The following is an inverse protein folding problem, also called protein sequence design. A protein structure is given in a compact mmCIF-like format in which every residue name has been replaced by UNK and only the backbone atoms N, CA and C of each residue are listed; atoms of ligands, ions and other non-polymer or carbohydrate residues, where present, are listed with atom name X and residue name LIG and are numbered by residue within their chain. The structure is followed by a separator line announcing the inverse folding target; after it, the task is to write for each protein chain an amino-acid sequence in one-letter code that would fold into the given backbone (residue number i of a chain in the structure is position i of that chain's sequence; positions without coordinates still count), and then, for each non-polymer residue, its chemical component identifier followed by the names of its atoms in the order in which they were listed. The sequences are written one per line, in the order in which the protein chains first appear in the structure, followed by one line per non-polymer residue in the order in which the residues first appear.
data_IF_008432032575
#
_entry.id   IF_008432032575
#
_cell.length_a   1.000
_cell.length_b   1.000
_cell.length_c   1.000
_cell.angle_alpha   90.00
_cell.angle_beta   90.00
_cell.angle_gamma   90.00
#
_symmetry.space_group_name_H-M   'P 1'
#
loop_
_entity.id
_entity.type
_entity.pdbx_description
1 polymer ?
#
# COMPACT_ATOMS: atom_id res chain seq x y z
N UNK A 1 1.98 4.48 24.84
CA UNK A 1 0.83 4.54 23.87
C UNK A 1 0.44 3.26 23.97
N UNK A 2 -0.76 3.10 23.55
CA UNK A 2 -1.71 2.08 23.57
C UNK A 2 -1.24 1.11 22.35
N UNK A 3 -1.32 -0.06 22.12
CA UNK A 3 -1.35 -0.53 20.10
C UNK A 3 -2.32 -0.66 19.90
N UNK A 4 -2.43 -0.20 18.80
CA UNK A 4 -4.19 -0.80 17.90
C UNK A 4 -3.84 -1.74 17.22
N UNK A 5 -4.00 -3.29 17.65
CA UNK A 5 -3.88 -4.35 16.90
C UNK A 5 -3.77 -4.24 15.21
N UNK A 6 -5.23 -4.05 15.61
CA UNK A 6 -5.28 -4.18 13.72
C UNK A 6 -5.14 -3.67 12.51
N UNK A 7 -4.70 -2.17 13.20
CA UNK A 7 -4.24 -1.16 12.45
C UNK A 7 -2.45 -1.38 12.19
N UNK A 8 -2.05 -2.36 13.25
CA UNK A 8 -0.19 -2.79 13.23
C UNK A 8 -0.61 -3.65 12.46
N UNK A 9 -1.40 -5.07 12.23
CA UNK A 9 -1.30 -5.54 11.61
C UNK A 9 -2.16 -5.39 10.03
N UNK A 10 -2.42 -4.46 9.68
CA UNK A 10 -2.07 -4.24 8.64
C UNK A 10 -1.80 -4.27 7.43
N UNK A 11 -0.20 -3.64 8.33
CA UNK A 11 1.42 -3.38 7.53
C UNK A 11 2.06 -5.14 7.52
N UNK A 12 0.95 -6.05 8.07
CA UNK A 12 1.68 -7.59 7.73
C UNK A 12 1.46 -7.68 5.87
N UNK A 13 2.39 -8.21 5.30
CA UNK A 13 1.98 -8.12 3.68
C UNK A 13 0.69 -9.30 3.16
N UNK A 14 0.20 -10.52 4.30
CA UNK A 14 -0.54 -11.42 3.86
C UNK A 14 -1.57 -11.35 5.33
N UNK A 15 -2.86 -11.07 5.04
CA UNK A 15 -3.81 -11.64 6.20
C UNK A 15 -3.99 -12.97 5.49
N UNK A 16 -4.39 -13.99 6.06
CA UNK A 16 -4.33 -15.06 5.99
C UNK A 16 -5.49 -15.31 6.93
N UNK A 17 -6.66 -15.75 7.06
CA UNK A 17 -8.43 -14.94 7.66
C UNK A 17 -8.67 -14.14 8.76
N UNK A 18 -7.60 -13.98 9.90
CA UNK A 18 -7.74 -14.02 11.28
C UNK A 18 -6.92 -13.25 11.82
N UNK A 19 -6.68 -12.15 12.51
CA UNK A 19 -6.46 -11.42 13.47
C UNK A 19 -6.03 -12.66 14.60
N UNK A 20 -4.88 -13.35 14.80
CA UNK A 20 -4.69 -14.14 15.50
C UNK A 20 -4.07 -13.89 17.24
N UNK A 21 -4.21 -12.28 17.11
CA UNK A 21 -3.45 -11.76 18.61
C UNK A 21 -4.36 -11.07 19.12
N UNK A 22 -4.79 -11.43 20.45
CA UNK A 22 -6.34 -11.06 21.22
C UNK A 22 -5.56 -9.94 22.11
N UNK A 23 -4.44 -9.51 22.46
CA UNK A 23 -4.04 -8.54 23.43
C UNK A 23 -2.06 -8.36 23.85
N UNK A 24 -1.90 -7.11 23.81
CA UNK A 24 -0.59 -7.09 24.13
C UNK A 24 -0.56 -6.93 25.60
N UNK A 25 -0.14 -7.76 26.26
CA UNK A 25 0.72 -7.45 27.34
C UNK A 25 1.61 -6.75 28.10
N UNK A 26 2.98 -6.97 27.05
CA UNK A 26 4.19 -6.09 27.74
C UNK A 26 4.32 -5.88 25.75
N UNK A 27 5.41 -4.59 26.00
CA UNK A 27 6.24 -3.83 25.07
C UNK A 27 7.12 -3.09 25.48
N UNK A 28 8.48 -3.56 25.03
CA UNK A 28 9.44 -2.51 24.89
C UNK A 28 10.22 -2.28 23.53
N UNK A 29 9.72 -1.07 23.35
CA UNK A 29 9.77 -0.62 21.67
C UNK A 29 11.20 -1.11 21.49
N UNK A 30 11.48 -1.98 20.28
CA UNK A 30 12.64 -2.30 19.14
C UNK A 30 13.40 -3.58 19.85
N UNK A 31 12.98 -4.34 21.28
CA UNK A 31 13.45 -4.76 22.16
C UNK A 31 12.74 -6.46 22.06
N UNK A 32 11.65 -6.04 22.80
CA UNK A 32 10.53 -7.37 22.84
C UNK A 32 9.03 -6.64 23.33
N UNK A 33 8.53 -8.08 23.01
CA UNK A 33 7.30 -7.69 22.75
C UNK A 33 6.52 -9.14 23.51
N UNK A 34 5.27 -8.95 24.52
CA UNK A 34 4.38 -10.44 24.52
C UNK A 34 3.17 -9.79 24.66
N UNK A 35 2.23 -10.79 23.97
CA UNK A 35 1.65 -10.83 23.61
C UNK A 35 0.74 -12.00 23.96
N UNK A 36 -0.84 -12.74 23.79
CA UNK A 36 -1.44 -13.20 24.18
C UNK A 36 -2.31 -13.64 23.08
N UNK A 37 -2.78 -15.10 22.75
CA UNK A 37 -3.71 -15.43 21.80
C UNK A 37 -4.48 -16.70 22.65
N UNK A 38 -5.87 -16.44 22.72
CA UNK A 38 -7.01 -17.16 23.14
C UNK A 38 -7.19 -18.54 22.13
N UNK A 39 -7.06 -19.90 22.30
CA UNK A 39 -7.47 -21.10 21.94
C UNK A 39 -8.86 -21.45 22.47
N UNK A 40 -9.87 -20.83 21.07
CA UNK A 40 -11.26 -21.00 21.64
C UNK A 40 -11.52 -22.02 20.39
N UNK A 41 -12.61 -22.94 21.14
CA UNK A 41 -12.84 -23.84 19.85
C UNK A 41 -13.93 -23.41 18.65
N UNK A 42 -14.29 -22.34 19.42
CA UNK A 42 -14.80 -21.11 17.98
C UNK A 42 -14.57 -21.06 16.67
N UNK A 43 -12.71 -21.17 16.75
CA UNK A 43 -12.62 -21.05 15.62
C UNK A 43 -12.54 -21.66 14.62
N UNK A 44 -12.64 -21.08 13.15
CA UNK A 44 -12.74 -21.26 11.86
C UNK A 44 -11.98 -22.80 11.77
N UNK A 45 -10.96 -22.78 12.04
CA UNK A 45 -9.90 -24.15 11.54
C UNK A 45 -9.84 -25.37 11.85
N UNK A 46 -10.77 -25.18 13.51
CA UNK A 46 -11.32 -26.37 14.13
C UNK A 46 -12.64 -26.99 13.65
N UNK A 47 -13.02 -26.70 12.96
CA UNK A 47 -14.29 -26.91 12.44
C UNK A 47 -14.16 -28.03 11.28
N UNK A 48 -12.58 -28.04 11.04
CA UNK A 48 -12.08 -28.66 9.64
C UNK A 48 -10.98 -29.76 10.10
N UNK A 49 -10.54 -29.43 11.06
CA UNK A 49 -9.31 -30.03 11.92
C UNK A 49 -9.01 -30.91 12.87
N UNK A 50 -9.14 -32.64 12.61
CA UNK A 50 -9.48 -33.59 12.89
C UNK A 50 -11.06 -33.85 13.85
N UNK A 51 -11.40 -34.22 12.92
CA UNK A 51 -13.06 -34.70 13.97
C UNK A 51 -12.85 -35.24 15.20
N UNK A 52 -13.13 -34.88 16.49
CA UNK A 52 -13.09 -35.50 17.58
C UNK A 52 -12.02 -34.89 18.85
N UNK A 53 -10.62 -34.57 17.47
CA UNK A 53 -9.32 -34.35 18.51
C UNK A 53 -8.92 -32.66 17.98
N UNK A 54 -9.58 -31.63 18.52
CA UNK A 54 -9.28 -30.28 17.94
C UNK A 54 -8.31 -29.85 18.04
N UNK A 55 -7.16 -29.68 17.42
CA UNK A 55 -5.58 -28.95 18.01
C UNK A 55 -5.40 -27.89 16.65
N UNK A 56 -4.78 -27.06 17.69
CA UNK A 56 -4.11 -26.06 16.75
C UNK A 56 -2.94 -26.24 15.84
N UNK A 57 -3.19 -25.82 14.63
CA UNK A 57 -1.91 -26.20 13.96
C UNK A 57 -1.00 -25.59 14.25
N UNK A 58 0.02 -25.90 13.80
CA UNK A 58 1.80 -25.70 14.26
C UNK A 58 1.68 -24.41 12.89
N UNK A 59 1.49 -24.22 12.30
CA UNK A 59 1.38 -23.04 11.41
C UNK A 59 0.53 -21.78 11.46
N UNK A 60 -0.13 -21.78 12.31
CA UNK A 60 -1.26 -20.78 13.35
C UNK A 60 -0.42 -20.47 14.38
N UNK A 61 0.42 -21.20 15.20
CA UNK A 61 1.56 -20.97 15.50
C UNK A 61 2.36 -19.68 15.90
N UNK A 62 2.72 -20.77 14.37
CA UNK A 62 4.07 -19.70 13.80
C UNK A 62 3.46 -18.30 13.12
N UNK A 63 1.97 -17.95 12.59
CA UNK A 63 1.73 -16.97 12.21
C UNK A 63 1.11 -16.41 12.88
N UNK A 64 0.48 -16.11 14.26
CA UNK A 64 0.68 -15.90 15.43
C UNK A 64 1.68 -15.03 16.25
N UNK A 65 2.91 -15.75 16.38
CA UNK A 65 4.21 -14.96 16.29
C UNK A 65 4.85 -14.52 15.78
N UNK A 66 4.21 -14.62 13.94
CA UNK A 66 4.60 -13.40 13.09
C UNK A 66 3.98 -12.05 12.97
N UNK A 67 2.62 -12.42 13.83
CA UNK A 67 1.90 -11.13 13.67
C UNK A 67 2.86 -10.30 14.82
N UNK A 68 3.04 -11.07 15.76
CA UNK A 68 2.90 -9.89 17.18
C UNK A 68 4.69 -9.67 16.53
N UNK A 69 5.74 -10.54 16.53
CA UNK A 69 7.01 -9.69 15.36
C UNK A 69 6.87 -8.46 14.43
N UNK A 70 5.47 -8.37 13.41
CA UNK A 70 5.30 -7.42 13.04
C UNK A 70 5.00 -5.79 13.80
N UNK A 71 4.43 -6.71 14.76
CA UNK A 71 3.75 -5.29 15.90
C UNK A 71 5.15 -5.02 16.23
N UNK A 72 5.67 -5.60 16.54
CA UNK A 72 7.09 -4.98 17.25
C UNK A 72 8.29 -4.70 16.29
N UNK A 73 8.34 -4.68 14.76
CA UNK A 73 8.91 -4.25 14.12
C UNK A 73 8.72 -3.26 13.58
N UNK A 74 6.92 -2.16 13.72
CA UNK A 74 6.06 -0.89 13.07
C UNK A 74 6.11 -0.18 14.19
N UNK A 75 6.11 -0.35 15.28
CA UNK A 75 6.17 0.42 16.54
C UNK A 75 7.70 0.73 17.11
N UNK A 76 8.62 0.76 16.30
CA UNK A 76 10.13 1.19 16.70
C UNK A 76 9.82 2.74 16.12
N UNK A 77 10.89 3.66 16.63
CA UNK A 77 10.79 4.98 16.20
C UNK A 77 11.92 5.53 15.00
N UNK A 78 11.80 4.19 14.53
CA UNK A 78 12.78 4.85 13.11
C UNK A 78 12.16 3.48 12.04
N UNK A 79 10.95 3.23 12.27
CA UNK A 79 10.02 2.43 10.93
C UNK A 79 9.71 3.49 10.38
N UNK A 80 9.70 3.04 8.79
CA UNK A 80 9.15 4.44 7.83
C UNK A 80 7.48 4.17 8.10
N UNK A 81 6.94 5.25 7.93
CA UNK A 81 5.39 5.58 8.31
C UNK A 81 4.71 4.40 7.63
N UNK A 82 4.80 3.54 6.51
CA UNK A 82 4.54 2.73 5.68
C UNK A 82 4.87 1.30 5.58
N UNK A 83 6.00 1.19 6.82
CA UNK A 83 6.35 -0.52 6.35
C UNK A 83 5.96 -1.32 6.49
N UNK A 84 5.47 -2.42 5.18
CA UNK A 84 5.01 -3.87 5.53
C UNK A 84 6.25 -4.29 5.87
N UNK A 85 5.67 -5.28 6.98
CA UNK A 85 6.63 -6.86 7.02
C UNK A 85 5.77 -8.02 6.65
N UNK A 86 6.77 -8.86 5.85
CA UNK A 86 6.39 -10.24 5.91
C UNK A 86 7.52 -11.46 6.48
N UNK A 87 6.81 -12.27 6.35
CA UNK A 87 7.97 -13.88 6.69
C UNK A 87 8.33 -14.29 5.83
N UNK A 88 9.85 -14.19 6.00
CA UNK A 88 10.88 -14.76 5.11
C UNK A 88 11.31 -16.03 4.56
N UNK A 89 11.38 -16.47 6.20
CA UNK A 89 11.39 -17.43 6.74
C UNK A 89 11.64 -18.16 8.19
N UNK A 90 11.78 -18.88 8.38
CA UNK A 90 11.33 -19.61 9.93
C UNK A 90 12.86 -20.88 9.68
N UNK A 91 13.59 -20.45 10.96
CA UNK A 91 14.39 -21.40 11.35
C UNK A 91 14.61 -21.99 12.70
N UNK A 92 14.78 -23.30 12.92
CA UNK A 92 14.63 -23.77 14.47
C UNK A 92 13.31 -24.20 14.97
N UNK A 93 12.34 -24.42 13.98
CA UNK A 93 10.83 -24.83 14.82
C UNK A 93 11.06 -25.61 15.40
N UNK A 94 10.81 -25.62 16.27
CA UNK A 94 9.67 -27.03 17.61
C UNK A 94 8.76 -26.41 17.87
N UNK A 95 7.64 -27.56 18.38
CA UNK A 95 6.79 -28.14 18.98
C UNK A 95 6.87 -28.43 19.95
N UNK A 96 6.29 -28.66 20.76
CA UNK A 96 6.79 -29.50 22.24
C UNK A 96 5.32 -30.09 23.01
N UNK A 97 4.40 -29.75 22.50
CA UNK A 97 3.02 -30.34 22.81
C UNK A 97 2.15 -29.77 22.15
N UNK A 98 0.75 -30.32 22.39
CA UNK A 98 -0.51 -30.02 21.27
C UNK A 98 -0.96 -28.76 22.36
N UNK A 99 -1.39 -27.78 20.94
CA UNK A 99 -2.19 -26.87 21.72
C UNK A 99 -3.67 -26.86 21.81
N UNK A 100 -4.56 -27.08 22.49
CA UNK A 100 -5.68 -27.38 22.37
C UNK A 100 -6.65 -26.24 22.79
N UNK A 101 -8.20 -25.89 22.13
CA UNK A 101 -9.30 -25.31 22.54
C UNK A 101 -9.48 -24.83 24.39
N UNK A 102 -9.07 -24.17 25.02
CA UNK A 102 -9.17 -23.85 26.44
C UNK A 102 -7.89 -23.37 26.57
N UNK A 103 -6.60 -23.35 25.78
CA UNK A 103 -5.22 -23.07 26.45
C UNK A 103 -4.92 -22.18 25.92
N UNK A 104 -4.63 -20.77 26.46
CA UNK A 104 -3.84 -19.71 26.29
C UNK A 104 -2.79 -19.53 26.22
N UNK A 105 -2.25 -19.06 24.46
CA UNK A 105 -0.74 -19.00 24.61
C UNK A 105 -0.50 -17.65 25.38
N UNK A 106 1.15 -17.27 25.38
CA UNK A 106 1.82 -16.01 26.07
C UNK A 106 2.83 -16.62 24.76
N UNK A 107 2.65 -15.29 23.39
CA UNK A 107 3.39 -14.94 23.04
C UNK A 107 4.57 -14.29 23.23
N UNK A 108 5.67 -14.29 23.21
CA UNK A 108 6.97 -14.00 23.34
C UNK A 108 7.45 -13.69 21.86
N UNK A 109 8.28 -12.56 21.66
CA UNK A 109 9.26 -11.86 20.45
C UNK A 109 10.07 -11.10 20.96
N UNK A 110 11.37 -11.18 20.89
CA UNK A 110 12.69 -10.25 21.01
C UNK A 110 13.30 -10.28 19.80
N UNK A 111 13.41 -9.00 19.58
CA UNK A 111 14.04 -9.14 17.86
C UNK A 111 15.68 -8.62 18.51
N UNK A 112 16.24 -9.46 17.44
CA UNK A 112 17.42 -9.76 17.33
C UNK A 112 18.35 -8.68 16.14
N UNK A 113 19.44 -9.34 15.63
CA UNK A 113 19.76 -8.59 14.63
C UNK A 113 19.45 -8.05 13.14
N UNK A 114 19.49 -6.74 13.00
CA UNK A 114 18.94 -6.09 11.55
C UNK A 114 19.77 -5.50 10.62
N UNK A 115 19.56 -6.33 9.00
CA UNK A 115 20.12 -5.73 8.29
C UNK A 115 19.67 -5.21 7.03
N UNK A 116 19.28 -3.87 6.66
CA UNK A 116 18.49 -3.03 5.35
C UNK A 116 16.96 -3.44 5.57
N UNK A 117 16.32 -4.22 4.85
CA UNK A 117 15.17 -4.37 4.82
C UNK A 117 15.10 -5.95 5.19
N UNK A 118 16.04 -6.62 6.08
CA UNK A 118 15.76 -7.22 6.81
C UNK A 118 15.99 -7.73 8.59
N UNK A 119 14.71 -8.39 9.57
CA UNK A 119 15.03 -8.81 10.54
C UNK A 119 14.75 -10.01 11.08
N UNK A 120 15.82 -10.32 11.87
CA UNK A 120 15.43 -11.73 12.96
C UNK A 120 15.01 -11.20 14.27
N UNK A 121 14.16 -12.61 14.30
CA UNK A 121 13.39 -12.41 15.77
C UNK A 121 13.10 -13.87 16.47
N UNK A 122 13.91 -13.54 17.50
CA UNK A 122 13.33 -15.07 18.45
C UNK A 122 12.20 -15.14 18.77
N UNK A 123 11.50 -16.19 18.89
CA UNK A 123 9.91 -16.29 18.60
C UNK A 123 9.75 -17.45 19.50
N UNK A 124 9.09 -17.41 20.89
CA UNK A 124 8.41 -18.48 21.79
C UNK A 124 6.95 -18.34 22.54
N UNK A 125 6.41 -19.41 22.34
CA UNK A 125 4.90 -19.55 22.53
C UNK A 125 4.88 -20.62 24.02
N UNK A 126 4.44 -20.00 24.70
CA UNK A 126 4.27 -21.06 26.22
C UNK A 126 2.16 -21.06 26.72
N UNK A 127 2.26 -22.06 26.86
CA UNK A 127 0.91 -22.27 27.80
C UNK A 127 1.27 -22.82 29.25
N UNK A 128 1.14 -22.05 29.78
CA UNK A 128 1.64 -21.86 31.55
C UNK A 128 3.03 -21.25 31.72
N UNK A 129 3.56 -22.50 32.15
CA UNK A 129 5.28 -21.89 32.05
C UNK A 129 6.00 -23.21 31.39
N UNK A 130 5.51 -23.84 30.60
CA UNK A 130 5.51 -24.82 29.10
C UNK A 130 5.87 -23.88 28.36
N UNK A 131 6.96 -24.04 27.11
CA UNK A 131 7.52 -23.59 25.96
C UNK A 131 6.89 -24.91 25.09
N UNK A 132 5.64 -24.45 24.34
CA UNK A 132 4.64 -25.37 23.28
C UNK A 132 5.42 -25.05 21.88
N UNK A 133 5.77 -24.13 21.38
CA UNK A 133 6.38 -23.89 20.59
C UNK A 133 7.31 -22.81 20.33
N UNK A 134 8.86 -22.85 20.20
CA UNK A 134 9.66 -22.02 19.88
C UNK A 134 10.23 -21.94 18.12
N UNK A 135 10.70 -20.51 17.41
CA UNK A 135 11.72 -20.81 16.49
C UNK A 135 12.18 -19.27 16.53
N UNK A 136 13.25 -19.52 15.43
CA UNK A 136 13.58 -17.90 14.88
C UNK A 136 13.21 -17.57 13.56
N UNK A 137 12.03 -16.21 13.89
CA UNK A 137 11.65 -15.76 12.25
C UNK A 137 12.90 -15.02 11.41
N UNK A 138 13.13 -14.83 10.30
CA UNK A 138 13.60 -14.04 9.49
C UNK A 138 12.10 -13.11 9.04
N UNK A 139 12.38 -11.96 8.91
CA UNK A 139 10.83 -10.86 8.35
C UNK A 139 12.01 -10.36 7.72
N UNK A 140 11.11 -10.10 6.61
CA UNK A 140 11.32 -8.88 5.33
C UNK A 140 10.39 -7.74 5.48
N UNK A 141 11.21 -6.37 5.54
CA UNK A 141 10.45 -5.36 5.41
C UNK A 141 10.58 -4.59 4.28
N UNK A 142 9.57 -3.70 3.92
CA UNK A 142 9.32 -3.45 3.13
C UNK A 142 8.23 -2.23 2.91
N UNK A 143 8.78 -0.91 2.55
CA UNK A 143 7.63 0.09 2.66
C UNK A 143 6.34 -0.03 1.38
N UNK A 144 4.91 -0.16 1.74
CA UNK A 144 3.82 -0.29 1.18
C UNK A 144 3.99 0.05 -0.14
N UNK A 145 3.23 -0.58 -0.80
CA UNK A 145 3.38 -0.46 -2.35
C UNK A 145 2.60 0.64 -2.43
N UNK A 146 1.40 1.40 -2.23
CA UNK A 146 0.50 1.90 -2.39
C UNK A 146 0.00 2.47 -1.41
N UNK A 147 -0.44 3.93 -1.02
CA UNK A 147 -1.25 4.38 -0.41
C UNK A 147 -2.65 4.84 -0.62
N UNK A 148 -3.36 3.90 -0.57
CA UNK A 148 -4.66 4.80 -1.08
C UNK A 148 -5.84 4.87 -0.46
N UNK A 149 -6.29 6.42 -0.11
CA UNK A 149 -7.39 6.75 0.91
C UNK A 149 -8.69 5.77 1.06
N UNK A 150 -8.82 5.33 1.91
CA UNK A 150 -10.10 5.10 1.81
C UNK A 150 -11.85 5.22 0.97
N UNK A 151 -11.54 6.52 0.90
CA UNK A 151 -12.81 7.48 0.16
C UNK A 151 -12.42 7.33 -0.88
N UNK A 152 -10.65 6.89 -1.19
CA UNK A 152 -10.47 7.13 -2.98
C UNK A 152 -11.16 6.10 -3.72
N UNK A 153 -12.03 6.18 -5.00
CA UNK A 153 -12.54 5.38 -5.77
C UNK A 153 -11.68 5.36 -6.88
N UNK A 154 -10.93 3.92 -6.64
CA UNK A 154 -10.20 3.35 -7.96
C UNK A 154 -10.59 1.89 -8.74
N UNK A 155 -10.68 2.42 -9.87
CA UNK A 155 -10.57 1.25 -10.61
C UNK A 155 -10.07 -0.03 -10.38
N UNK A 156 -10.65 -1.40 -10.41
CA UNK A 156 -9.87 -2.37 -10.44
C UNK A 156 -8.89 -2.64 -11.24
N UNK A 157 -9.26 -2.09 -12.62
CA UNK A 157 -8.14 -1.93 -13.87
C UNK A 157 -7.39 -1.33 -14.01
N UNK A 158 -7.27 -0.05 -12.91
CA UNK A 158 -6.11 1.20 -12.91
C UNK A 158 -4.93 -0.10 -12.57
N UNK A 159 -3.55 0.71 -12.50
CA UNK A 159 -2.81 0.57 -12.34
C UNK A 159 -1.42 1.32 -11.59
N UNK A 160 -1.31 1.31 -10.32
CA UNK A 160 -0.95 1.89 -9.50
C UNK A 160 0.49 1.62 -8.93
N UNK A 161 1.64 2.22 -9.70
CA UNK A 161 2.69 2.26 -9.10
C UNK A 161 3.41 2.05 -7.74
N UNK A 162 4.63 1.63 -7.41
CA UNK A 162 5.17 1.29 -6.03
C UNK A 162 5.26 2.42 -5.34
N UNK A 163 4.96 2.64 -4.18
CA UNK A 163 5.35 4.00 -3.29
C UNK A 163 3.99 5.28 -3.57
N UNK A 164 3.01 4.66 -4.73
CA UNK A 164 2.19 5.80 -4.93
C UNK A 164 1.19 6.22 -3.70
N UNK A 165 1.30 7.16 -3.55
CA UNK A 165 -0.56 8.01 -2.24
C UNK A 165 -1.36 8.19 -3.56
N UNK A 166 -2.67 7.91 -2.64
CA UNK A 166 -3.85 8.74 -3.19
C UNK A 166 -4.71 8.88 -2.34
N UNK A 167 -5.04 10.54 -2.25
CA UNK A 167 -5.62 10.75 -1.40
C UNK A 167 -7.28 10.88 -1.46
N UNK A 168 -7.78 11.54 -0.62
CA UNK A 168 -9.34 11.38 -0.02
C UNK A 168 -10.17 11.62 -1.34
N UNK A 169 -11.21 11.29 -1.72
CA UNK A 169 -12.17 11.40 -2.75
C UNK A 169 -11.68 11.20 -4.28
N UNK A 170 -10.14 10.47 -4.22
CA UNK A 170 -9.72 11.08 -5.69
C UNK A 170 -10.12 9.66 -6.20
N UNK A 171 -10.76 10.30 -7.67
CA UNK A 171 -11.19 8.78 -8.68
C UNK A 171 -10.27 8.62 -9.56
N UNK A 172 -10.07 7.61 -9.73
CA UNK A 172 -8.88 7.02 -10.85
C UNK A 172 -9.69 5.84 -11.83
N UNK A 173 -9.80 5.73 -13.15
CA UNK A 173 -10.29 5.56 -14.16
C UNK A 173 -9.78 4.10 -14.87
N UNK A 174 -10.49 3.37 -15.42
CA UNK A 174 -10.28 2.20 -15.55
C UNK A 174 -9.12 1.67 -16.57
N UNK A 175 -8.72 2.72 -17.59
CA UNK A 175 -7.69 2.60 -18.31
C UNK A 175 -6.26 3.61 -17.63
N UNK A 176 -6.21 3.85 -16.54
CA UNK A 176 -5.16 4.55 -16.19
C UNK A 176 -4.28 3.46 -15.69
N UNK A 177 -3.17 4.12 -15.57
CA UNK A 177 -1.31 3.73 -15.68
C UNK A 177 -1.02 4.72 -14.43
N UNK A 178 -0.41 4.43 -13.09
CA UNK A 178 0.61 5.60 -12.71
C UNK A 178 1.48 4.95 -12.26
N UNK A 179 2.80 5.80 -12.42
CA UNK A 179 4.06 5.15 -11.98
C UNK A 179 4.71 5.18 -10.46
N UNK A 180 5.66 4.56 -9.94
CA UNK A 180 6.15 4.61 -8.67
C UNK A 180 5.78 5.83 -7.88
N UNK A 181 6.32 6.61 -6.82
CA UNK A 181 6.31 7.54 -5.82
C UNK A 181 5.68 8.75 -6.11
N UNK A 182 4.31 8.36 -6.78
CA UNK A 182 3.43 9.71 -7.56
C UNK A 182 2.53 9.77 -6.03
N UNK A 183 1.83 11.16 -6.14
CA UNK A 183 0.99 11.99 -5.29
C UNK A 183 0.23 11.99 -5.91
N UNK A 184 -0.97 11.75 -5.72
CA UNK A 184 -2.61 12.39 -5.92
C UNK A 184 -3.45 12.76 -5.36
N UNK A 185 -3.31 14.20 -5.60
CA UNK A 185 -4.06 14.77 -4.28
C UNK A 185 -5.71 14.84 -3.83
N UNK A 186 -6.28 15.06 -3.44
CA UNK A 186 -7.72 14.85 -2.83
C UNK A 186 -8.83 15.56 -3.67
N UNK A 187 -9.60 14.62 -4.45
CA UNK A 187 -11.03 14.86 -5.18
C UNK A 187 -10.24 15.41 -6.77
N UNK A 188 -8.85 14.84 -6.76
CA UNK A 188 -8.19 14.61 -8.27
C UNK A 188 -8.69 13.83 -9.09
N UNK A 189 -9.15 14.12 -10.15
CA UNK A 189 -9.38 13.18 -11.30
C UNK A 189 -8.66 12.67 -12.44
N UNK A 190 -8.43 11.40 -12.43
CA UNK A 190 -7.46 10.69 -13.35
C UNK A 190 -8.34 9.61 -14.37
N UNK A 191 -8.60 10.15 -15.14
CA UNK A 191 -9.59 9.47 -16.07
C UNK A 191 -9.15 8.91 -18.21
N UNK A 192 -9.81 8.18 -18.26
CA UNK A 192 -9.30 8.35 -19.97
C UNK A 192 -7.99 7.11 -20.07
N UNK A 193 -7.32 7.32 -21.53
CA UNK A 193 -6.36 6.04 -21.24
C UNK A 193 -5.18 7.04 -21.14
N UNK A 194 -4.88 6.91 -19.53
CA UNK A 194 -4.05 7.81 -19.00
C UNK A 194 -2.69 7.26 -19.00
N UNK A 195 -1.59 7.54 -19.12
CA UNK A 195 -0.09 7.25 -18.76
C UNK A 195 0.72 8.33 -17.98
N UNK A 196 1.15 7.82 -16.58
CA UNK A 196 1.78 9.01 -15.86
C UNK A 196 3.03 7.90 -15.20
N UNK A 197 4.17 8.79 -15.76
CA UNK A 197 5.82 8.79 -15.39
C UNK A 197 5.67 8.64 -13.95
N UNK A 198 6.41 8.16 -13.15
CA UNK A 198 7.17 8.27 -11.76
C UNK A 198 7.61 9.19 -11.41
N UNK A 199 7.26 9.40 -9.95
CA UNK A 199 7.50 10.76 -8.98
C UNK A 199 6.21 11.89 -9.67
N UNK A 200 5.53 11.74 -10.05
CA UNK A 200 4.46 12.92 -10.78
C UNK A 200 3.62 13.29 -9.09
N UNK A 201 3.55 14.64 -9.17
CA UNK A 201 2.55 15.35 -8.03
C UNK A 201 1.52 16.17 -8.93
N UNK A 202 0.38 15.28 -8.74
CA UNK A 202 -1.43 16.39 -8.79
C UNK A 202 -1.30 16.26 -7.90
N UNK A 203 -2.16 17.86 -7.35
CA UNK A 203 -2.43 18.39 -6.60
C UNK A 203 -4.13 18.54 -6.40
N UNK A 204 -5.11 18.52 -5.49
CA UNK A 204 -6.38 18.60 -5.14
C UNK A 204 -6.61 19.01 -6.41
N UNK A 205 -8.41 18.92 -6.80
CA UNK A 205 -9.37 19.48 -7.65
C UNK A 205 -8.75 19.23 -9.57
N UNK A 206 -6.99 19.15 -9.68
CA UNK A 206 -6.83 18.74 -10.83
C UNK A 206 -7.70 17.65 -11.91
N UNK A 207 -7.79 17.74 -12.85
CA UNK A 207 -8.84 16.93 -13.51
C UNK A 207 -7.49 16.31 -14.98
N UNK A 208 -7.25 15.56 -15.02
CA UNK A 208 -6.03 15.02 -15.80
C UNK A 208 -6.69 13.83 -16.90
N UNK A 209 -6.43 13.42 -18.25
CA UNK A 209 -6.59 12.46 -18.95
C UNK A 209 -8.51 12.24 -19.44
N UNK A 210 -9.14 13.81 -18.94
CA UNK A 210 -10.35 14.16 -19.22
C UNK A 210 -10.44 13.96 -20.75
N UNK A 211 -12.27 13.55 -21.33
CA UNK A 211 -12.45 14.06 -22.83
C UNK A 211 -11.89 15.25 -23.86
N UNK A 212 -11.64 15.15 -24.60
CA UNK A 212 -11.26 17.00 -25.02
C UNK A 212 -12.56 17.80 -25.49
N UNK A 213 -12.15 19.31 -25.04
CA UNK A 213 -12.83 20.27 -25.02
C UNK A 213 -13.51 20.43 -26.70
N UNK A 214 -12.86 19.73 -27.90
CA UNK A 214 -13.86 19.72 -29.25
C UNK A 214 -14.92 19.05 -29.80
N UNK A 215 -15.82 19.90 -29.77
CA UNK A 215 -17.10 19.26 -30.22
C UNK A 215 -17.36 18.47 -31.46
N UNK A 216 -15.52 18.18 -32.43
CA UNK A 216 -15.31 17.09 -32.88
C UNK A 216 -15.52 15.81 -32.87
N UNK A 217 -15.09 15.43 -31.05
CA UNK A 217 -14.82 14.54 -30.68
C UNK A 217 -15.90 13.64 -30.34
N UNK A 218 -16.02 12.34 -30.67
CA UNK A 218 -17.28 11.55 -30.42
C UNK A 218 -16.98 10.13 -29.94
N UNK A 219 -15.89 9.93 -28.66
CA UNK A 219 -15.66 9.44 -27.45
C UNK A 219 -14.88 8.40 -28.13
N UNK A 220 -13.71 8.89 -29.18
CA UNK A 220 -12.86 7.79 -29.59
C UNK A 220 -11.53 7.78 -28.06
N UNK A 221 -11.07 6.15 -28.02
CA UNK A 221 -10.17 5.64 -27.32
C UNK A 221 -8.71 6.60 -27.65
N UNK A 222 -8.37 8.21 -27.37
CA UNK A 222 -7.53 8.78 -27.30
C UNK A 222 -6.79 9.07 -26.13
N UNK A 223 -5.45 9.36 -26.20
CA UNK A 223 -4.34 8.49 -25.19
C UNK A 223 -3.96 10.59 -24.59
N UNK A 224 -3.62 10.48 -23.26
CA UNK A 224 -2.57 10.51 -22.25
C UNK A 224 -1.66 10.63 -21.79
N UNK A 225 -0.24 10.90 -22.28
CA UNK A 225 1.43 10.39 -22.17
C UNK A 225 1.83 11.31 -21.27
N UNK A 226 2.03 11.59 -19.90
CA UNK A 226 2.32 12.51 -19.14
C UNK A 226 4.07 11.43 -18.63
N UNK A 227 5.03 12.32 -18.92
CA UNK A 227 6.10 11.61 -18.40
C UNK A 227 6.93 11.68 -16.51
N UNK A 228 7.77 11.64 -16.42
CA UNK A 228 8.46 11.67 -14.75
C UNK A 228 8.30 12.86 -14.00
N UNK A 229 8.02 12.91 -12.66
CA UNK A 229 8.27 14.10 -11.91
C UNK A 229 7.84 15.37 -12.38
N UNK A 230 6.75 15.53 -12.76
CA UNK A 230 5.80 16.55 -13.15
C UNK A 230 4.98 17.06 -11.74
N UNK A 231 4.85 18.32 -11.56
CA UNK A 231 4.26 19.10 -10.60
C UNK A 231 2.76 19.80 -11.37
N UNK A 232 1.58 18.98 -10.75
CA UNK A 232 0.52 19.66 -11.42
C UNK A 232 -0.64 20.30 -10.38
N UNK A 233 -0.34 21.75 -10.27
CA UNK A 233 -0.86 22.75 -9.40
C UNK A 233 -2.35 22.28 -9.39
N UNK A 234 -3.33 23.13 -8.08
CA UNK A 234 -4.70 22.68 -8.19
C UNK A 234 -5.62 23.14 -9.25
N UNK A 235 -6.31 22.86 -9.63
CA UNK A 235 -7.47 22.54 -10.61
C UNK A 235 -6.91 23.00 -12.27
N UNK A 236 -5.41 22.19 -12.09
CA UNK A 236 -4.67 21.59 -13.35
C UNK A 236 -5.59 21.14 -14.46
N UNK A 237 -5.95 21.19 -15.44
CA UNK A 237 -6.43 20.32 -16.37
C UNK A 237 -5.57 20.31 -18.01
N UNK A 238 -5.95 19.17 -18.00
CA UNK A 238 -5.30 18.06 -19.19
C UNK A 238 -6.10 17.23 -19.74
N UNK A 239 -6.31 17.51 -21.52
CA UNK A 239 -7.32 16.68 -22.00
C UNK A 239 -6.70 16.19 -23.15
N UNK A 240 -7.01 14.23 -23.05
CA UNK A 240 -6.70 13.58 -24.10
C UNK A 240 -6.78 14.26 -25.57
N UNK A 241 -5.89 12.98 -26.99
CA UNK A 241 -6.09 14.09 -28.06
C UNK A 241 -7.38 13.98 -28.61
N UNK A 242 -7.05 14.23 -29.82
CA UNK A 242 -8.51 13.77 -30.66
C UNK A 242 -7.73 13.03 -31.73
N UNK A 243 -8.36 12.54 -32.75
CA UNK A 243 -8.61 11.84 -33.96
C UNK A 243 -8.00 12.11 -34.97
N UNK A 244 -8.35 13.43 -34.86
CA UNK A 244 -7.92 14.81 -35.95
C UNK A 244 -6.42 14.88 -35.56
N UNK A 245 -6.12 15.18 -34.72
CA UNK A 245 -4.74 15.74 -34.13
C UNK A 245 -3.58 14.73 -33.61
N UNK A 246 -3.78 13.55 -33.72
CA UNK A 246 -3.31 12.49 -33.58
C UNK A 246 -3.11 11.15 -32.63
N UNK A 247 -4.29 12.00 -31.83
CA UNK A 247 -4.79 10.93 -30.64
C UNK A 247 -4.01 10.54 -29.56
N UNK A 248 -3.38 11.88 -29.54
CA UNK A 248 -2.49 11.47 -28.05
C UNK A 248 -1.98 13.53 -27.85
N UNK A 249 -2.24 13.65 -26.29
CA UNK A 249 -1.42 14.90 -25.40
C UNK A 249 -0.47 13.93 -25.31
N UNK A 250 0.64 14.90 -25.35
CA UNK A 250 1.94 14.30 -24.64
C UNK A 250 2.54 15.26 -23.70
N UNK A 251 3.12 15.29 -23.02
CA UNK A 251 3.74 15.90 -21.56
C UNK A 251 5.24 14.90 -20.90
N UNK A 252 6.38 15.70 -21.04
CA UNK A 252 7.72 14.83 -21.06
C UNK A 252 7.78 15.20 -19.09
N UNK A 253 8.97 15.46 -19.20
CA UNK A 253 9.90 15.51 -17.61
C UNK A 253 9.59 16.55 -17.19
N UNK A 254 9.68 16.64 -15.64
CA UNK A 254 9.80 17.73 -14.77
C UNK A 254 9.46 19.19 -14.70
N UNK A 255 8.04 19.00 -15.72
CA UNK A 255 7.82 20.34 -15.75
C UNK A 255 6.92 20.71 -14.76
N UNK A 256 6.64 21.76 -14.40
CA UNK A 256 5.66 22.82 -13.36
C UNK A 256 4.59 23.32 -14.20
N UNK A 257 3.83 22.86 -13.76
CA UNK A 257 2.19 23.55 -14.04
C UNK A 257 1.25 24.06 -12.74
N UNK A 258 1.73 25.52 -12.52
CA UNK A 258 0.74 26.86 -11.33
C UNK A 258 -0.75 26.09 -12.13
N UNK A 259 -1.56 26.50 -10.36
CA UNK A 259 -2.89 26.51 -10.40
C UNK A 259 -3.37 26.92 -11.97
N UNK A 260 -4.52 26.34 -12.25
CA UNK A 260 -5.65 26.57 -13.55
C UNK A 260 -4.91 26.44 -14.98
N UNK A 261 -3.87 26.20 -14.92
CA UNK A 261 -3.09 25.78 -16.42
C UNK A 261 -3.68 24.61 -16.93
N UNK A 262 -4.46 25.07 -18.40
CA UNK A 262 -5.23 24.59 -19.21
C UNK A 262 -4.08 23.95 -20.71
N UNK A 263 -4.23 22.56 -20.88
CA UNK A 263 -3.53 21.78 -21.56
C UNK A 263 -4.22 21.42 -22.31
N UNK A 264 -4.96 21.70 -23.54
CA UNK A 264 -6.17 21.50 -24.51
C UNK A 264 -5.08 19.85 -25.07
N UNK A 265 -6.31 19.13 -26.03
CA UNK A 265 -5.88 18.44 -26.56
C UNK A 265 -4.82 18.12 -27.61
N UNK A 266 -4.15 16.90 -27.98
CA UNK A 266 -3.12 17.33 -29.27
C UNK A 266 -2.10 17.84 -28.83
N UNK A 267 -1.81 18.51 -27.49
CA UNK A 267 -0.92 19.69 -27.14
C UNK A 267 0.73 18.57 -27.22
N UNK A 268 2.06 19.41 -27.50
CA UNK A 268 2.90 18.35 -27.12
C UNK A 268 4.08 19.22 -26.75
N UNK A 269 4.03 18.92 -24.83
CA UNK A 269 5.02 19.93 -23.75
C UNK A 269 5.95 19.40 -23.71
N UNK A 270 7.26 19.62 -23.83
CA UNK A 270 8.54 19.23 -23.50
C UNK A 270 9.16 18.84 -22.62
N UNK A 271 10.40 19.17 -22.09
CA UNK A 271 10.69 18.77 -20.26
C UNK A 271 11.22 20.11 -19.81
N UNK A 272 11.26 19.97 -17.97
CA UNK A 272 11.82 21.17 -17.53
C UNK A 272 11.29 22.75 -17.56
N UNK A 273 9.83 22.91 -18.50
CA UNK A 273 8.99 24.14 -18.38
C UNK A 273 8.28 24.43 -16.98
N UNK A 274 8.10 25.62 -17.26
CA UNK A 274 6.79 26.13 -16.76
C UNK A 274 6.05 26.69 -16.91
N UNK A 275 4.86 26.66 -16.49
CA UNK A 275 3.51 27.62 -16.70
C UNK A 275 3.32 28.04 -15.54
N UNK A 276 2.98 29.55 -15.55
CA UNK A 276 2.18 30.15 -14.83
C UNK A 276 0.98 30.11 -14.08
N UNK A 277 0.43 30.80 -13.43
CA UNK A 277 -1.19 30.83 -13.47
C UNK A 277 -1.61 31.06 -14.33
N UNK A 278 -3.14 29.92 -14.73
CA UNK A 278 -3.66 29.96 -15.99
C UNK A 278 -3.63 30.28 -17.18
N UNK A 279 -1.93 29.85 -17.03
CA UNK A 279 -1.98 29.51 -18.97
C UNK A 279 -2.55 28.72 -19.36
N UNK A 280 -2.79 28.86 -20.61
CA UNK A 280 -3.80 28.03 -21.67
C UNK A 280 -3.03 27.99 -22.51
N UNK A 281 -3.10 26.49 -22.98
CA UNK A 281 -2.56 26.10 -24.31
C UNK A 281 -3.76 25.35 -25.02
N UNK A 282 -4.27 26.22 -26.20
CA UNK A 282 -4.92 25.94 -26.57
C UNK A 282 -4.77 24.47 -27.51
N UNK A 283 -5.89 23.50 -28.57
CA UNK A 283 -5.74 22.79 -29.44
C UNK A 283 -4.23 21.94 -30.17
N UNK A 284 -3.35 21.26 -30.44
CA UNK A 284 -2.71 21.49 -31.07
C UNK A 284 -1.52 22.20 -31.02
N UNK A 285 -1.06 22.72 -29.57
CA UNK A 285 -0.01 23.23 -29.27
C UNK A 285 1.57 22.71 -28.56
N UNK A 286 2.92 23.41 -29.45
CA UNK A 286 3.76 22.60 -28.89
C UNK A 286 4.90 23.33 -28.07
N UNK A 287 5.00 23.53 -27.07
CA UNK A 287 6.03 23.43 -25.88
C UNK A 287 7.18 23.50 -26.16
#
# INVERSE_FOLDING_TARGET
MPIHIPQALDRLCYRYPSLLVDAIIEHEPGRRVVAVKNVTVNEEFFQGHFPGAPLLPAVLMLESLTQVATILLVHRADAPPNARVYLRGVNDAKFRRQVVPGDRLRLEITLGKRRASLARAKATAHVGDQIVAEAELLLGIRPDRTDIDPSAIVHPRATIGEGTVIGPHASIGPNVRIGADCKIGASAVVDGWTEIGDGTEIYPFASIGLAPQDLKYQGEPTRLVIGTRNIFREFVTINRGTRGGGGVTMIGDRNVFMAYVHVAHDCRVGHDTIFGPHATLGGHVAV
#
